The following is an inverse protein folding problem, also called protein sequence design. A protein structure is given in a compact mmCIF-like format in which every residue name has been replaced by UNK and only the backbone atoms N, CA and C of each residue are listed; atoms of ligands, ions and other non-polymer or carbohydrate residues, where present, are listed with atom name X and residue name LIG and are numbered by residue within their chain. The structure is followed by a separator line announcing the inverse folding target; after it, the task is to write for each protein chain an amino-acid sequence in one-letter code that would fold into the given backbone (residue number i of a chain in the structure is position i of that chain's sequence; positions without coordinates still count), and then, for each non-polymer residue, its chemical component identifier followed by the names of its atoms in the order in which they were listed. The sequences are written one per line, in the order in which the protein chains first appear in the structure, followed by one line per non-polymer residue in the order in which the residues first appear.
data_IF_411476358257
#
_entry.id   IF_411476358257
#
_cell.length_a   1.000
_cell.length_b   1.000
_cell.length_c   1.000
_cell.angle_alpha   90.00
_cell.angle_beta   90.00
_cell.angle_gamma   90.00
#
_symmetry.space_group_name_H-M   'P 1'
#
loop_
_entity.id
_entity.type
_entity.pdbx_description
1 polymer ?
#
# COMPACT_ATOMS: atom_id res chain seq x y z
N UNK A 1 -7.99 -1.83 9.20
CA UNK A 1 -6.94 -0.51 9.96
C UNK A 1 -6.18 -1.31 11.14
N UNK A 2 -6.52 -1.99 12.41
CA UNK A 2 -6.37 -2.21 13.55
C UNK A 2 -5.23 -2.88 13.32
N UNK A 3 -4.73 -3.36 12.27
CA UNK A 3 -3.28 -4.53 11.87
C UNK A 3 -2.02 -3.58 11.98
N UNK A 4 -2.26 -2.57 11.44
CA UNK A 4 -0.84 -2.05 11.55
C UNK A 4 -0.79 -1.33 12.69
N UNK A 5 -1.61 -0.86 13.20
CA UNK A 5 -1.42 -0.54 14.55
C UNK A 5 -1.17 -1.06 15.61
N UNK A 6 -1.60 -2.23 15.93
CA UNK A 6 -0.96 -3.16 16.46
C UNK A 6 0.04 -4.00 16.88
N UNK A 7 0.71 -3.45 15.29
CA UNK A 7 1.81 -4.37 15.33
C UNK A 7 3.02 -3.14 15.57
N UNK A 8 2.78 -1.83 14.99
CA UNK A 8 3.12 -0.53 15.29
C UNK A 8 3.95 -0.80 16.71
N UNK A 9 3.08 -0.81 17.90
CA UNK A 9 3.28 -1.34 19.38
C UNK A 9 3.75 -2.19 19.67
N UNK A 10 4.37 -3.43 18.74
CA UNK A 10 4.32 -4.69 19.32
C UNK A 10 5.95 -4.57 19.67
N UNK A 11 6.26 -5.56 21.14
CA UNK A 11 7.45 -4.79 21.42
C UNK A 11 8.72 -5.48 20.52
N UNK A 12 8.58 -6.63 20.06
CA UNK A 12 9.66 -6.95 18.86
C UNK A 12 9.94 -6.52 17.76
N UNK A 13 9.06 -5.66 17.12
CA UNK A 13 9.17 -4.55 16.25
C UNK A 13 9.60 -3.36 16.88
N UNK A 14 9.20 -2.74 18.08
CA UNK A 14 10.27 -1.86 18.74
C UNK A 14 11.63 -1.93 18.85
N UNK A 15 11.88 -2.99 19.54
CA UNK A 15 13.06 -3.44 19.91
C UNK A 15 14.07 -3.75 18.61
N UNK A 16 13.38 -4.13 17.32
CA UNK A 16 13.96 -4.11 16.31
C UNK A 16 14.37 -3.06 15.89
N UNK A 17 13.39 -1.88 15.93
CA UNK A 17 13.54 -0.61 15.03
C UNK A 17 14.64 -0.12 15.91
N UNK A 18 14.58 -0.32 17.49
CA UNK A 18 15.75 0.12 18.29
C UNK A 18 17.40 0.01 18.07
N UNK A 19 17.12 -1.94 17.57
CA UNK A 19 18.88 -2.44 17.17
C UNK A 19 19.12 -2.33 15.70
N UNK A 20 19.69 -0.82 15.16
CA UNK A 20 19.56 -1.52 14.03
C UNK A 20 21.13 -2.48 13.64
N UNK A 21 20.76 -3.14 12.73
CA UNK A 21 22.23 -4.22 12.26
C UNK A 21 22.13 -5.64 13.22
N UNK A 22 21.04 -5.66 13.98
CA UNK A 22 21.33 -6.87 14.16
C UNK A 22 20.35 -7.96 13.65
N UNK A 23 20.49 -9.05 14.10
CA UNK A 23 19.82 -10.41 13.36
C UNK A 23 18.42 -10.44 13.60
N UNK A 24 17.15 -10.20 12.43
CA UNK A 24 15.93 -9.85 12.14
C UNK A 24 15.40 -10.89 11.67
N UNK A 25 16.47 -12.44 11.55
CA UNK A 25 15.48 -13.48 11.49
C UNK A 25 14.02 -13.65 11.97
N UNK A 26 14.16 -13.76 13.52
CA UNK A 26 13.36 -14.19 14.21
C UNK A 26 11.38 -13.40 13.49
N UNK A 27 11.61 -11.86 13.34
CA UNK A 27 10.52 -11.35 13.19
C UNK A 27 10.71 -11.23 11.86
N UNK A 28 11.09 -12.03 10.87
CA UNK A 28 10.95 -12.31 9.20
C UNK A 28 9.63 -13.18 9.08
N UNK A 29 10.35 -13.98 10.16
CA UNK A 29 9.57 -15.50 9.91
C UNK A 29 8.40 -15.20 11.13
N UNK A 30 8.31 -14.08 11.61
CA UNK A 30 6.91 -13.97 12.69
C UNK A 30 5.66 -13.06 11.53
N UNK A 31 6.43 -12.22 10.88
CA UNK A 31 5.88 -11.42 9.82
C UNK A 31 5.38 -12.52 8.70
N UNK A 32 6.26 -13.22 8.50
CA UNK A 32 6.13 -14.24 7.42
C UNK A 32 4.42 -14.89 7.57
N UNK A 33 4.46 -15.70 8.97
CA UNK A 33 2.92 -16.45 9.55
C UNK A 33 1.92 -15.33 9.88
N UNK A 34 2.31 -14.03 9.77
CA UNK A 34 1.34 -13.25 10.10
C UNK A 34 0.62 -12.85 8.57
N UNK A 35 1.18 -12.71 7.46
CA UNK A 35 1.27 -12.25 6.13
C UNK A 35 -0.16 -13.29 5.96
N UNK A 36 0.77 -14.88 5.92
CA UNK A 36 -0.80 -16.15 5.58
C UNK A 36 -1.59 -15.86 6.34
N UNK A 37 -1.48 -15.73 8.06
CA UNK A 37 -2.71 -15.59 8.63
C UNK A 37 -3.97 -14.74 8.33
N UNK A 38 -3.24 -13.48 7.61
CA UNK A 38 -4.20 -12.03 7.40
C UNK A 38 -4.30 -12.40 6.26
N UNK A 39 -3.75 -12.96 4.87
CA UNK A 39 -3.83 -12.98 3.51
C UNK A 39 -3.41 -12.03 3.14
N UNK A 40 -2.38 -10.79 3.53
CA UNK A 40 -1.98 -9.75 3.43
C UNK A 40 -0.86 -10.29 2.72
N UNK A 41 -0.71 -9.89 1.54
CA UNK A 41 0.43 -10.05 0.25
C UNK A 41 1.95 -9.70 0.99
N UNK A 42 2.22 -8.61 1.60
CA UNK A 42 3.51 -8.16 2.53
C UNK A 42 3.11 -8.16 3.80
N UNK A 43 3.76 -7.76 4.36
CA UNK A 43 4.21 -7.06 5.89
C UNK A 43 5.30 -6.89 6.12
N UNK A 44 6.20 -5.58 5.94
CA UNK A 44 7.28 -5.21 6.54
C UNK A 44 7.51 -4.13 7.45
N UNK A 45 8.64 -3.93 7.92
CA UNK A 45 8.82 -3.13 8.97
C UNK A 45 10.28 -1.84 8.21
N UNK A 46 10.00 -1.16 8.44
CA UNK A 46 11.23 -0.48 7.58
C UNK A 46 11.75 0.54 8.61
N UNK A 47 12.94 0.68 8.59
CA UNK A 47 13.87 1.29 10.18
C UNK A 47 14.01 3.04 9.72
N UNK A 48 14.68 3.35 10.81
CA UNK A 48 14.67 4.86 11.42
C UNK A 48 15.98 5.39 9.46
N UNK A 49 16.08 4.94 9.05
CA UNK A 49 17.56 4.84 8.21
C UNK A 49 16.18 4.62 6.88
N UNK A 50 15.27 4.60 6.55
CA UNK A 50 14.18 4.34 5.67
C UNK A 50 14.32 3.13 4.64
N UNK A 51 15.48 1.83 5.25
CA UNK A 51 15.55 1.05 4.85
C UNK A 51 14.87 0.02 5.22
N UNK A 52 13.68 -0.91 4.66
CA UNK A 52 13.27 -2.29 5.35
C UNK A 52 14.32 -2.92 6.31
N UNK A 53 14.08 -3.32 7.56
CA UNK A 53 14.76 -4.12 8.63
C UNK A 53 14.21 -5.95 8.50
N UNK A 54 12.96 -6.11 8.39
CA UNK A 54 12.36 -7.15 8.37
C UNK A 54 11.41 -7.15 7.01
N UNK A 55 10.97 -8.46 6.74
CA UNK A 55 9.97 -8.32 5.72
C UNK A 55 9.15 -9.80 6.21
N UNK A 56 7.87 -10.20 6.02
CA UNK A 56 7.15 -11.33 5.42
C UNK A 56 7.83 -11.91 4.22
N UNK A 57 7.96 -11.55 3.19
CA UNK A 57 8.45 -12.00 2.00
C UNK A 57 10.52 -11.93 1.98
N UNK A 58 10.56 -12.40 3.48
CA UNK A 58 12.73 -12.18 3.67
C UNK A 58 12.93 -13.68 2.61
N UNK A 59 12.59 -14.58 2.47
CA UNK A 59 13.20 -15.80 1.34
C UNK A 59 12.78 -15.43 0.27
N UNK A 60 12.06 -14.99 -0.57
CA UNK A 60 11.31 -14.59 -1.47
C UNK A 60 12.85 -13.73 -2.82
N UNK A 61 12.97 -14.02 -3.78
CA UNK A 61 13.28 -13.49 -4.31
C UNK A 61 13.61 -12.25 -5.02
N UNK A 62 12.19 -11.33 -4.47
CA UNK A 62 11.84 -10.00 -4.69
C UNK A 62 11.54 -9.55 -3.24
N UNK A 63 12.40 -10.18 -2.19
CA UNK A 63 12.73 -9.71 -0.71
C UNK A 63 12.53 -8.13 -0.88
N UNK A 64 11.63 -7.67 0.52
CA UNK A 64 11.73 -5.99 0.55
C UNK A 64 13.10 -5.79 1.64
N UNK A 65 13.65 -6.72 2.15
CA UNK A 65 14.60 -6.67 3.39
C UNK A 65 15.96 -5.79 2.77
N UNK A 66 16.52 -5.15 3.45
CA UNK A 66 17.54 -4.03 2.57
C UNK A 66 16.99 -3.18 1.75
N UNK A 67 16.04 -2.87 1.43
CA UNK A 67 15.28 -1.87 0.35
C UNK A 67 14.92 -0.94 0.50
N UNK A 68 15.65 0.37 0.27
CA UNK A 68 15.12 1.85 0.79
C UNK A 68 13.63 2.46 0.24
N UNK A 69 13.07 2.92 0.73
CA UNK A 69 11.93 3.15 1.36
C UNK A 69 11.42 4.68 1.42
N UNK A 70 12.54 5.63 1.91
CA UNK A 70 12.62 6.47 2.31
C UNK A 70 12.14 7.89 1.34
N UNK A 71 12.40 7.58 0.31
CA UNK A 71 11.43 8.00 -0.88
C UNK A 71 9.66 8.20 -1.45
N UNK A 72 9.03 7.13 -0.42
CA UNK A 72 7.32 6.47 -0.51
C UNK A 72 6.75 7.92 0.79
N UNK A 73 5.66 7.98 0.04
CA UNK A 73 5.16 9.25 0.83
C UNK A 73 4.16 8.23 2.43
N UNK A 74 3.90 7.12 2.47
CA UNK A 74 4.02 6.29 3.47
C UNK A 74 4.84 6.20 4.40
N UNK A 75 5.59 6.35 4.50
CA UNK A 75 7.35 6.25 4.99
C UNK A 75 7.05 7.90 5.77
N UNK A 76 7.75 8.74 4.69
CA UNK A 76 7.46 10.14 5.14
C UNK A 76 6.53 10.42 6.10
N UNK A 77 5.16 10.10 5.48
CA UNK A 77 3.89 10.78 5.99
C UNK A 77 3.64 10.44 7.41
N UNK A 78 4.04 9.20 7.94
CA UNK A 78 4.03 8.00 8.96
C UNK A 78 4.68 8.66 9.97
N UNK A 79 6.02 8.91 9.45
CA UNK A 79 7.16 9.61 10.14
C UNK A 79 6.26 10.74 11.03
N UNK A 80 5.82 11.51 9.99
CA UNK A 80 5.49 13.16 10.46
C UNK A 80 3.87 12.79 11.92
N UNK A 81 2.87 12.07 10.90
CA UNK A 81 1.63 12.37 11.29
C UNK A 81 1.36 10.82 12.04
N UNK A 82 2.25 9.83 12.26
CA UNK A 82 2.07 8.31 12.85
C UNK A 82 1.34 7.64 11.96
N UNK A 83 1.05 8.29 10.88
CA UNK A 83 0.21 7.28 10.51
C UNK A 83 0.09 7.40 8.61
N UNK A 84 -0.19 6.83 7.29
CA UNK A 84 -0.48 6.98 6.22
C UNK A 84 -1.05 6.13 5.58
N UNK A 85 -1.55 6.48 4.21
CA UNK A 85 -1.63 5.74 3.18
C UNK A 85 -1.48 5.85 1.99
N UNK A 86 -0.98 5.11 1.11
CA UNK A 86 -0.85 5.85 -0.09
C UNK A 86 -0.99 4.25 -1.25
N UNK A 87 -1.68 4.95 -2.13
CA UNK A 87 -1.87 3.64 -3.30
C UNK A 87 -0.71 3.98 -4.45
N UNK A 88 -0.10 2.81 -4.57
CA UNK A 88 1.15 2.91 -5.47
C UNK A 88 1.48 1.63 -5.98
N UNK A 89 2.18 1.85 -7.63
CA UNK A 89 2.77 0.51 -8.20
C UNK A 89 3.58 0.16 -7.00
N UNK A 90 3.80 -1.21 -6.68
CA UNK A 90 5.01 -1.92 -5.93
C UNK A 90 5.92 -2.00 -6.81
N UNK A 91 6.66 -1.11 -6.68
CA UNK A 91 8.76 -1.58 -7.16
C UNK A 91 9.08 -2.46 -7.60
N UNK A 92 8.32 -3.52 -6.82
CA UNK A 92 8.95 -5.84 -6.91
C UNK A 92 8.06 -6.09 -7.69
N UNK A 93 6.95 -6.29 -6.67
CA UNK A 93 5.65 -6.82 -7.62
C UNK A 93 4.84 -6.31 -8.53
N UNK A 94 5.58 -5.25 -9.44
CA UNK A 94 4.84 -4.16 -10.58
C UNK A 94 2.93 -4.62 -10.10
N UNK A 95 2.83 -4.64 -9.61
CA UNK A 95 1.37 -4.71 -8.85
C UNK A 95 0.44 -3.67 -8.36
N UNK A 96 -0.29 -2.93 -8.49
CA UNK A 96 -0.83 -2.12 -7.74
C UNK A 96 -0.93 -2.20 -5.72
N UNK A 97 -1.28 -1.66 -5.27
CA UNK A 97 -1.72 -1.76 -3.84
C UNK A 97 -1.86 -0.22 -2.79
N UNK A 98 -2.24 -1.15 -1.98
CA UNK A 98 -2.78 0.14 -1.15
C UNK A 98 -1.76 -0.48 0.19
N UNK A 99 -0.67 0.31 0.06
CA UNK A 99 0.26 0.74 1.67
C UNK A 99 -0.79 1.22 2.57
N UNK A 100 -0.74 0.97 3.86
CA UNK A 100 -1.15 0.83 5.13
C UNK A 100 0.33 1.34 5.98
N UNK A 101 0.77 2.23 6.43
CA UNK A 101 1.68 2.40 7.43
C UNK A 101 1.39 3.20 8.64
N UNK A 102 2.17 2.74 9.40
CA UNK A 102 2.01 3.31 11.03
C UNK A 102 3.43 3.55 11.48
N UNK A 103 3.79 4.51 12.12
CA UNK A 103 4.87 5.04 13.03
C UNK A 103 5.21 3.98 14.49
N UNK A 104 5.96 3.27 14.78
CA UNK A 104 6.43 2.62 16.04
C UNK A 104 6.85 3.88 16.86
N UNK A 105 6.80 3.82 18.37
CA UNK A 105 7.07 4.57 19.24
C UNK A 105 9.05 4.51 18.69
N UNK A 106 9.63 4.19 18.29
CA UNK A 106 11.09 4.11 18.10
C UNK A 106 11.51 4.91 16.69
N UNK A 107 10.41 5.24 15.85
CA UNK A 107 10.79 6.20 14.78
C UNK A 107 11.05 5.46 13.42
N UNK A 108 10.72 4.12 13.71
CA UNK A 108 10.50 3.15 12.56
C UNK A 108 9.00 3.28 11.94
N UNK A 109 8.31 2.76 11.14
CA UNK A 109 7.52 2.42 10.47
C UNK A 109 7.15 1.12 9.71
N UNK A 110 5.92 0.18 10.64
CA UNK A 110 5.78 -0.80 9.93
C UNK A 110 4.34 -0.70 9.05
N UNK A 111 4.64 -1.48 7.97
CA UNK A 111 3.58 -1.43 6.64
C UNK A 111 3.25 -2.68 6.23
N UNK A 112 1.83 -2.37 5.98
CA UNK A 112 1.14 -3.84 5.53
C UNK A 112 0.25 -3.26 3.52
N UNK A 113 1.15 -4.14 2.67
CA UNK A 113 0.73 -4.07 1.53
C UNK A 113 -0.50 -4.69 1.60
N UNK A 114 -2.09 -4.05 0.69
CA UNK A 114 -3.31 -4.86 0.39
C UNK A 114 -3.04 -4.42 -0.91
N UNK A 115 -3.30 -5.52 -1.61
CA UNK A 115 -4.02 -5.74 -3.18
C UNK A 115 -5.41 -6.21 -3.05
N UNK A 116 -6.09 -5.91 -4.53
CA UNK A 116 -7.27 -5.95 -4.66
C UNK A 116 -7.67 -7.17 -5.61
N UNK A 117 -6.99 -7.78 -6.08
CA UNK A 117 -6.99 -8.71 -7.49
C UNK A 117 -8.06 -9.74 -7.06
N UNK A 118 -8.13 -10.66 -5.75
CA UNK A 118 -9.15 -11.22 -5.46
C UNK A 118 -10.60 -10.85 -5.54
N UNK A 119 -11.02 -9.27 -4.38
CA UNK A 119 -12.01 -8.38 -4.51
C UNK A 119 -12.69 -8.31 -5.41
N UNK A 120 -11.58 -7.76 -6.49
CA UNK A 120 -11.92 -6.97 -8.23
C UNK A 120 -12.36 -8.49 -8.47
N UNK A 121 -11.87 -9.61 -8.33
CA UNK A 121 -12.52 -10.18 -9.54
C UNK A 121 -14.13 -11.09 -8.82
N UNK A 122 -14.29 -11.27 -7.25
CA UNK A 122 -15.44 -11.36 -6.48
C UNK A 122 -16.43 -10.54 -7.38
N UNK A 123 -16.07 -8.94 -7.25
CA UNK A 123 -17.15 -7.85 -7.66
C UNK A 123 -17.53 -8.20 -9.27
N UNK A 124 -16.48 -8.80 -10.21
CA UNK A 124 -16.82 -9.17 -11.42
C UNK A 124 -17.67 -10.01 -11.44
N UNK A 125 -17.46 -11.41 -10.81
CA UNK A 125 -18.35 -12.30 -10.68
C UNK A 125 -19.44 -12.05 -10.15
N UNK A 126 -20.06 -11.40 -9.12
CA UNK A 126 -21.05 -11.05 -8.33
C UNK A 126 -22.25 -9.92 -9.55
N UNK A 127 -21.61 -9.42 -10.64
CA UNK A 127 -22.25 -8.50 -11.47
C UNK A 127 -22.48 -6.81 -10.73
N UNK A 128 -22.81 -6.61 -11.78
CA UNK A 128 -22.85 -4.83 -11.36
C UNK A 128 -21.41 -4.02 -11.32
N UNK A 129 -21.44 -2.80 -11.53
CA UNK A 129 -20.47 -2.08 -11.16
C UNK A 129 -20.08 -1.47 -10.04
N UNK A 130 -18.99 -2.15 -9.43
CA UNK A 130 -18.70 -1.68 -8.23
C UNK A 130 -16.84 -1.05 -8.41
N UNK A 131 -16.91 0.21 -7.93
CA UNK A 131 -15.25 0.75 -7.56
C UNK A 131 -15.00 1.48 -6.38
N UNK A 132 -13.93 1.76 -5.91
CA UNK A 132 -13.47 2.49 -4.92
C UNK A 132 -12.34 4.20 -5.61
N UNK A 133 -13.31 5.05 -5.19
CA UNK A 133 -12.73 5.97 -5.66
C UNK A 133 -11.28 6.93 -4.49
N UNK A 134 -10.20 7.36 -4.79
CA UNK A 134 -9.30 8.04 -3.80
C UNK A 134 -10.34 8.94 -3.36
N UNK A 135 -9.30 10.01 -2.48
CA UNK A 135 -9.67 11.42 -2.46
C UNK A 135 -9.26 12.52 -3.76
N UNK A 136 -8.56 11.82 -4.76
CA UNK A 136 -8.10 12.57 -5.75
C UNK A 136 -9.04 13.00 -6.95
N UNK A 137 -9.94 12.06 -6.58
CA UNK A 137 -10.95 11.46 -8.06
C UNK A 137 -11.16 10.48 -9.22
N UNK A 138 -9.89 9.83 -8.46
CA UNK A 138 -9.60 8.81 -9.37
C UNK A 138 -9.59 7.71 -8.72
N UNK A 139 -10.19 6.42 -9.59
CA UNK A 139 -10.56 5.04 -9.78
C UNK A 139 -9.44 4.05 -8.92
N UNK A 140 -9.10 3.55 -8.00
CA UNK A 140 -7.87 2.53 -7.31
C UNK A 140 -8.44 1.22 -7.43
N UNK A 141 -9.61 1.02 -7.07
CA UNK A 141 -10.41 -0.48 -7.29
C UNK A 141 -11.53 -0.52 -7.68
N UNK A 142 -11.64 -1.39 -8.98
CA UNK A 142 -12.50 -1.46 -9.59
C UNK A 142 -13.19 -2.98 -9.89
N UNK A 143 -13.97 -3.63 -10.32
CA UNK A 143 -14.87 -4.58 -10.93
C UNK A 143 -14.64 -4.51 -12.69
N UNK A 144 -14.40 -2.93 -12.92
CA UNK A 144 -14.18 -2.88 -14.71
C UNK A 144 -12.77 -2.36 -14.50
N UNK A 145 -11.95 -3.95 -14.90
CA UNK A 145 -10.14 -2.74 -15.39
C UNK A 145 -9.92 -1.60 -16.31
N UNK A 146 -10.67 -1.92 -17.20
CA UNK A 146 -10.67 -0.48 -18.02
C UNK A 146 -11.04 0.96 -17.34
N UNK A 147 -11.53 1.10 -16.10
CA UNK A 147 -11.79 1.95 -15.74
C UNK A 147 -10.62 2.29 -14.05
N UNK A 148 -9.93 1.57 -14.21
CA UNK A 148 -8.89 1.56 -13.40
C UNK A 148 -7.94 2.92 -13.74
N UNK A 149 -7.81 3.91 -12.83
CA UNK A 149 -7.38 5.58 -13.00
C UNK A 149 -7.93 6.22 -14.06
N UNK A 150 -9.20 6.08 -13.99
CA UNK A 150 -10.52 6.82 -14.25
C UNK A 150 -10.56 7.85 -13.27
N UNK A 151 -10.62 9.08 -13.90
CA UNK A 151 -10.86 10.43 -13.30
C UNK A 151 -12.35 10.59 -13.18
N UNK A 152 -13.16 10.45 -12.06
CA UNK A 152 -14.99 10.59 -12.17
C UNK A 152 -14.76 11.85 -12.12
N UNK A 153 -13.97 13.26 -11.77
CA UNK A 153 -14.10 14.31 -12.26
C UNK A 153 -12.52 15.34 -12.72
N UNK A 154 -13.04 16.01 -13.51
CA UNK A 154 -11.60 17.10 -13.81
C UNK A 154 -10.81 17.36 -13.06
N UNK A 155 -9.97 16.87 -13.47
CA UNK A 155 -8.31 17.01 -12.02
C UNK A 155 -7.71 18.26 -12.95
N UNK A 156 -7.31 19.07 -11.88
CA UNK A 156 -6.17 20.02 -12.47
C UNK A 156 -4.78 19.08 -12.77
N UNK A 157 -4.13 20.09 -13.68
CA UNK A 157 -3.10 18.99 -14.31
C UNK A 157 -1.85 19.37 -13.06
N UNK A 158 -1.97 19.80 -11.98
CA UNK A 158 -0.86 19.87 -10.51
C UNK A 158 -0.91 18.47 -10.27
N UNK A 159 -2.69 18.43 -10.06
CA UNK A 159 -3.16 17.36 -8.86
C UNK A 159 -3.14 16.40 -9.59
N UNK A 160 -3.08 16.11 -10.91
CA UNK A 160 -3.01 14.63 -11.52
C UNK A 160 -1.38 14.20 -11.80
N UNK A 161 -0.58 15.13 -12.09
CA UNK A 161 1.10 15.01 -11.45
C UNK A 161 1.33 14.33 -10.52
N UNK A 162 0.89 15.38 -9.89
CA UNK A 162 1.15 14.57 -8.03
C UNK A 162 1.13 13.29 -7.81
N UNK A 163 -0.15 12.77 -8.28
CA UNK A 163 -0.96 11.51 -8.18
C UNK A 163 -0.13 10.42 -9.00
N UNK A 164 -0.12 10.62 -10.32
CA UNK A 164 0.89 10.03 -10.99
C UNK A 164 2.30 9.47 -10.53
N UNK A 165 3.27 10.33 -9.71
CA UNK A 165 4.52 10.85 -9.46
C UNK A 165 3.87 9.75 -8.17
N UNK A 166 3.29 10.52 -7.34
CA UNK A 166 3.14 9.54 -5.99
C UNK A 166 2.81 7.96 -6.14
N UNK A 167 2.08 7.38 -6.84
CA UNK A 167 1.76 6.08 -7.09
C UNK A 167 2.53 5.68 -8.13
N UNK A 168 3.45 6.33 -8.37
CA UNK A 168 4.68 5.87 -9.42
C UNK A 168 4.32 5.33 -10.66
N UNK A 169 3.31 5.65 -11.30
CA UNK A 169 2.50 5.30 -12.76
C UNK A 169 2.84 6.20 -13.53
N UNK A 170 2.79 5.32 -15.19
CA UNK A 170 2.80 6.13 -16.31
C UNK A 170 2.19 6.95 -16.96
N UNK A 171 2.99 8.31 -17.24
CA UNK A 171 2.38 9.65 -17.46
C UNK A 171 1.29 9.86 -17.78
N UNK A 172 0.62 8.47 -19.11
CA UNK A 172 -0.68 8.67 -19.52
C UNK A 172 -1.66 7.18 -18.85
N UNK A 173 -1.15 7.38 -17.82
CA UNK A 173 -2.17 6.52 -16.75
C UNK A 173 -3.56 6.70 -16.57
N UNK A 174 -3.35 8.12 -16.23
CA UNK A 174 -5.31 8.66 -16.10
C UNK A 174 -5.55 9.34 -17.36
N UNK A 175 -7.26 8.67 -16.87
CA UNK A 175 -8.04 9.17 -18.31
C UNK A 175 -9.53 10.04 -17.71
N UNK A 176 -10.15 10.49 -18.74
CA UNK A 176 -11.31 10.74 -17.88
C UNK A 176 -12.08 9.53 -17.69
N UNK A 177 -13.19 9.71 -16.96
CA UNK A 177 -13.89 8.82 -16.69
C UNK A 177 -15.46 9.64 -16.22
N UNK A 178 -16.56 9.35 -17.36
CA UNK A 178 -17.86 9.67 -16.95
C UNK A 178 -18.54 8.39 -16.62
N UNK A 179 -18.76 8.41 -14.95
CA UNK A 179 -19.30 7.08 -14.42
C UNK A 179 -20.85 7.38 -14.89
N UNK A 180 -21.77 8.29 -14.61
CA UNK A 180 -23.29 9.00 -14.98
C UNK A 180 -23.84 8.00 -16.24
N UNK A 181 -22.70 7.75 -17.08
CA UNK A 181 -23.10 6.83 -18.65
C UNK A 181 -22.80 5.48 -18.58
N UNK A 182 -22.50 5.16 -17.37
CA UNK A 182 -21.95 3.91 -17.12
C UNK A 182 -23.37 2.76 -16.12
N UNK A 183 -24.35 3.66 -15.65
CA UNK A 183 -25.80 3.10 -15.20
C UNK A 183 -25.21 3.36 -13.07
N UNK A 184 -25.82 2.84 -12.53
CA UNK A 184 -25.77 3.07 -10.95
C UNK A 184 -24.61 1.67 -10.65
N UNK A 185 -23.61 2.45 -9.67
CA UNK A 185 -22.64 1.90 -9.06
C UNK A 185 -22.60 2.25 -7.82
N UNK A 186 -22.02 1.33 -6.77
CA UNK A 186 -22.14 1.65 -5.35
C UNK A 186 -20.53 1.83 -5.22
N UNK A 187 -20.76 3.10 -4.23
CA UNK A 187 -19.32 3.96 -4.05
C UNK A 187 -19.63 2.85 -2.70
N UNK A 188 -18.76 2.65 -2.27
CA UNK A 188 -17.87 2.02 -0.62
C UNK A 188 -17.35 2.62 0.13
#
# INVERSE_FOLDING_TARGET
RLLPLALADDRDIVEAVAAPGADHTALDRRLELLARATGAPVIYVVGRSGRAIASSNHAEADSFVGRDYAFRSYYTDALAGGQAHQFALGTSSKQPGLYLAHRTPGDGVVVIKLEFNRIEAEWRAAGGITLIRGPEGVVLVTSRPDWRYGATEPLEPARARRFIEGASLPGDALHPLDPARAGAFVQA
#
